data_IF_507059389820
#
_entry.id   IF_507059389820
#
_cell.length_a   1.000
_cell.length_b   1.000
_cell.length_c   1.000
_cell.angle_alpha   90.00
_cell.angle_beta   90.00
_cell.angle_gamma   90.00
#
_symmetry.space_group_name_H-M   'P 1'
#
loop_
_entity.id
_entity.type
_entity.pdbx_description
1 polymer ?
#
# COMPACT_ATOMS: atom_id res chain seq x y z
N UNK A 1 -31.75 -29.19 -32.98
CA UNK A 1 -32.22 -27.56 -32.06
C UNK A 1 -32.12 -26.33 -33.12
N UNK A 2 -33.15 -24.88 -32.83
CA UNK A 2 -32.55 -24.15 -33.19
C UNK A 2 -31.30 -23.64 -32.59
N UNK A 3 -30.69 -23.49 -33.88
CA UNK A 3 -28.99 -22.42 -33.60
C UNK A 3 -29.32 -21.50 -32.75
N UNK A 4 -30.32 -20.53 -32.61
CA UNK A 4 -30.59 -19.64 -31.99
C UNK A 4 -30.60 -19.85 -29.69
N UNK A 5 -30.80 -21.16 -29.80
CA UNK A 5 -29.90 -21.60 -28.48
C UNK A 5 -29.11 -21.98 -27.74
N UNK A 6 -28.05 -21.89 -28.93
CA UNK A 6 -26.81 -21.67 -28.76
C UNK A 6 -25.79 -20.70 -29.08
N UNK A 7 -26.27 -19.75 -30.09
CA UNK A 7 -25.46 -18.61 -30.30
C UNK A 7 -25.75 -17.68 -29.53
N UNK A 8 -27.30 -17.28 -28.92
CA UNK A 8 -27.41 -15.98 -27.83
C UNK A 8 -26.40 -16.53 -26.43
N UNK A 9 -26.38 -17.48 -25.72
CA UNK A 9 -25.92 -17.29 -24.83
C UNK A 9 -24.53 -17.40 -24.76
N UNK A 10 -23.80 -18.45 -25.77
CA UNK A 10 -22.15 -18.13 -26.24
C UNK A 10 -21.71 -16.81 -26.51
N UNK A 11 -22.69 -15.89 -27.63
CA UNK A 11 -22.20 -15.13 -27.54
C UNK A 11 -22.21 -13.69 -26.38
N UNK A 12 -23.16 -14.07 -25.64
CA UNK A 12 -23.73 -13.22 -24.76
C UNK A 12 -22.09 -13.67 -23.62
N UNK A 13 -21.42 -14.53 -23.46
CA UNK A 13 -20.32 -15.11 -22.78
C UNK A 13 -19.55 -14.55 -23.04
N UNK A 14 -19.05 -14.26 -24.05
CA UNK A 14 -17.54 -13.79 -24.75
C UNK A 14 -18.17 -12.22 -24.44
N UNK A 15 -19.17 -11.85 -24.88
CA UNK A 15 -19.33 -9.93 -24.85
C UNK A 15 -18.75 -10.14 -23.50
N UNK A 16 -19.17 -10.78 -22.31
CA UNK A 16 -19.43 -10.52 -21.13
C UNK A 16 -18.00 -10.89 -20.37
N UNK A 17 -17.29 -11.76 -20.84
CA UNK A 17 -16.03 -11.87 -20.52
C UNK A 17 -15.00 -10.78 -21.18
N UNK A 18 -15.21 -10.30 -22.39
CA UNK A 18 -14.09 -9.57 -23.08
C UNK A 18 -14.52 -8.42 -22.59
N UNK A 19 -15.38 -7.76 -22.44
CA UNK A 19 -16.04 -6.06 -21.96
C UNK A 19 -15.55 -6.21 -20.36
N UNK A 20 -15.66 -7.34 -19.65
CA UNK A 20 -14.89 -7.17 -18.31
C UNK A 20 -13.49 -7.01 -18.30
N UNK A 21 -12.74 -7.78 -19.06
CA UNK A 21 -11.13 -7.80 -19.44
C UNK A 21 -10.75 -6.34 -19.39
N UNK A 22 -11.93 -5.89 -20.79
CA UNK A 22 -11.27 -4.70 -20.70
C UNK A 22 -11.23 -3.55 -20.04
N UNK A 23 -12.37 -3.48 -19.53
CA UNK A 23 -12.70 -2.38 -18.01
C UNK A 23 -11.48 -2.48 -16.67
N UNK A 24 -11.57 -3.46 -16.28
CA UNK A 24 -10.18 -3.93 -16.17
C UNK A 24 -8.54 -3.84 -16.11
N UNK A 25 -8.38 -3.71 -17.21
CA UNK A 25 -7.43 -3.13 -18.21
C UNK A 25 -7.45 -1.68 -17.97
N UNK A 26 -8.39 -1.12 -18.50
CA UNK A 26 -9.03 0.31 -17.93
C UNK A 26 -8.60 1.25 -17.03
N UNK A 27 -8.91 0.22 -15.97
CA UNK A 27 -8.61 0.94 -14.19
C UNK A 27 -6.87 1.25 -14.71
N UNK A 28 -5.87 0.33 -15.12
CA UNK A 28 -4.59 0.44 -14.69
C UNK A 28 -3.92 1.08 -16.13
N UNK A 29 -4.52 1.20 -16.91
CA UNK A 29 -4.01 1.64 -18.51
C UNK A 29 -5.13 2.49 -19.57
N UNK A 30 -4.96 3.66 -20.02
CA UNK A 30 -4.53 4.35 -20.35
C UNK A 30 -3.16 5.17 -19.05
N UNK A 31 -2.27 5.47 -19.52
CA UNK A 31 -1.66 6.22 -18.51
C UNK A 31 -1.58 7.85 -18.52
N UNK A 32 -1.79 7.93 -19.43
CA UNK A 32 -2.61 9.82 -20.46
C UNK A 32 -3.81 9.50 -20.78
N UNK A 33 -4.21 10.74 -20.70
CA UNK A 33 -5.83 11.09 -21.60
C UNK A 33 -5.73 10.56 -22.83
N UNK A 34 -6.44 9.92 -23.78
CA UNK A 34 -6.77 9.95 -24.94
C UNK A 34 -8.07 10.58 -25.26
N UNK A 35 -7.81 11.35 -26.64
CA UNK A 35 -8.94 12.01 -27.36
C UNK A 35 -9.29 11.62 -28.60
N UNK A 36 -10.60 11.41 -28.58
CA UNK A 36 -11.10 11.41 -29.80
C UNK A 36 -11.54 12.26 -30.90
N UNK A 37 -10.67 13.09 -31.51
CA UNK A 37 -11.12 14.75 -32.08
C UNK A 37 -11.03 15.86 -30.95
N UNK A 38 -12.03 15.92 -31.02
CA UNK A 38 -12.16 17.21 -29.73
C UNK A 38 -12.88 16.52 -28.46
N UNK A 39 -12.79 15.43 -28.08
CA UNK A 39 -13.61 15.00 -27.17
C UNK A 39 -12.44 13.84 -26.12
N UNK A 40 -12.47 14.18 -24.45
CA UNK A 40 -11.84 13.18 -23.85
C UNK A 40 -12.65 11.95 -23.85
N UNK A 41 -11.55 10.73 -23.59
CA UNK A 41 -12.45 9.23 -23.81
C UNK A 41 -12.61 9.48 -21.85
N UNK A 42 -14.14 8.86 -21.68
CA UNK A 42 -14.23 8.83 -19.84
C UNK A 42 -13.29 7.07 -19.80
N UNK A 43 -13.11 7.33 -18.76
CA UNK A 43 -12.05 6.48 -17.97
C UNK A 43 -10.45 6.95 -18.57
N UNK A 44 -10.12 7.81 -19.25
CA UNK A 44 -8.51 7.78 -19.78
C UNK A 44 -8.26 9.49 -18.77
N UNK A 45 -7.01 8.83 -18.43
CA UNK A 45 -6.27 8.15 -18.31
C UNK A 45 -6.73 7.30 -16.93
N UNK A 46 -6.78 6.06 -16.98
CA UNK A 46 -6.81 4.82 -15.91
C UNK A 46 -7.12 5.44 -14.55
N UNK A 47 -8.09 4.91 -13.35
CA UNK A 47 -8.35 5.40 -12.36
C UNK A 47 -7.30 5.53 -11.72
N UNK A 48 -6.35 4.36 -11.59
CA UNK A 48 -5.31 3.93 -11.01
C UNK A 48 -4.11 4.74 -11.04
N UNK A 49 -3.69 5.23 -12.19
CA UNK A 49 -2.37 6.34 -12.59
C UNK A 49 -3.35 7.96 -12.09
N UNK A 50 -4.11 8.11 -12.41
CA UNK A 50 -5.40 9.26 -12.20
C UNK A 50 -5.03 9.76 -10.68
N UNK A 51 -5.35 8.92 -9.49
CA UNK A 51 -5.26 8.81 -8.36
C UNK A 51 -4.13 8.47 -7.48
N UNK A 52 -3.20 8.23 -7.69
CA UNK A 52 -1.74 8.26 -7.37
C UNK A 52 -1.40 8.75 -6.19
N UNK A 53 -1.73 10.44 -6.17
CA UNK A 53 -1.30 11.27 -5.10
C UNK A 53 -2.29 11.11 -3.96
N UNK A 54 -3.66 10.96 -3.90
CA UNK A 54 -4.73 10.63 -3.45
C UNK A 54 -4.06 9.16 -2.61
N UNK A 55 -3.91 8.44 -3.26
CA UNK A 55 -3.36 7.45 -3.11
C UNK A 55 -2.06 7.78 -2.18
N UNK A 56 -1.30 8.04 -2.42
CA UNK A 56 0.01 8.11 -1.69
C UNK A 56 -0.52 8.98 -0.12
N UNK A 57 -0.32 9.67 -0.42
CA UNK A 57 -1.75 10.68 0.88
C UNK A 57 -1.97 9.91 1.87
N UNK A 58 -2.59 9.18 1.49
CA UNK A 58 -4.00 8.26 2.32
C UNK A 58 -3.02 7.40 2.61
N UNK A 59 -2.35 6.40 2.19
CA UNK A 59 -1.20 5.44 3.05
C UNK A 59 0.01 6.33 3.58
N UNK A 60 0.36 7.70 3.57
CA UNK A 60 0.50 8.03 4.32
C UNK A 60 0.33 8.52 5.48
N UNK A 61 -0.96 8.93 5.63
CA UNK A 61 -1.84 9.19 6.63
C UNK A 61 -2.02 8.28 7.51
N UNK A 62 -2.07 7.19 6.72
CA UNK A 62 -2.71 5.53 7.44
C UNK A 62 -1.48 5.18 8.47
N UNK A 63 -0.25 5.34 7.92
CA UNK A 63 0.91 4.35 8.18
C UNK A 63 1.24 5.46 9.17
N UNK A 64 1.36 6.61 9.22
CA UNK A 64 1.39 7.77 10.34
C UNK A 64 0.55 7.56 11.76
N UNK A 65 -0.39 7.34 11.75
CA UNK A 65 -1.52 6.99 12.59
C UNK A 65 -1.27 5.51 12.99
N UNK A 66 -0.69 4.13 12.57
CA UNK A 66 -1.15 3.02 13.16
C UNK A 66 0.43 2.44 13.33
N UNK A 67 1.36 3.22 12.98
CA UNK A 67 3.18 2.50 12.62
C UNK A 67 4.00 3.48 13.42
N UNK A 68 3.86 4.89 13.60
CA UNK A 68 5.04 5.51 13.62
C UNK A 68 4.37 6.45 14.46
N UNK A 69 3.32 6.80 15.27
CA UNK A 69 2.98 7.43 16.20
C UNK A 69 4.15 8.14 17.12
N UNK A 70 4.20 9.78 17.59
CA UNK A 70 5.54 10.42 18.39
C UNK A 70 5.29 9.50 19.30
N UNK A 71 4.79 9.45 20.19
CA UNK A 71 4.35 8.53 20.89
C UNK A 71 4.79 7.04 21.41
N UNK A 72 4.22 6.42 19.95
CA UNK A 72 4.88 5.37 19.89
C UNK A 72 6.71 5.02 19.74
N UNK A 73 7.03 6.02 19.15
CA UNK A 73 8.29 6.04 18.88
C UNK A 73 9.15 6.49 20.52
N UNK A 74 8.62 7.32 21.06
CA UNK A 74 9.10 7.65 22.27
C UNK A 74 9.22 7.11 23.20
N UNK A 75 7.92 6.54 23.38
CA UNK A 75 7.67 4.71 24.23
C UNK A 75 9.32 3.75 23.40
N UNK A 76 9.32 3.33 22.15
CA UNK A 76 10.25 3.13 22.18
C UNK A 76 11.78 3.39 22.15
N UNK A 77 11.66 4.24 21.99
CA UNK A 77 13.66 4.71 22.50
C UNK A 77 13.26 5.28 23.68
N UNK A 78 12.50 5.37 24.63
CA UNK A 78 12.99 5.91 25.94
C UNK A 78 12.34 5.01 27.47
N UNK A 79 11.51 3.60 26.87
CA UNK A 79 11.04 2.71 27.42
C UNK A 79 11.48 1.78 27.88
N UNK A 80 10.75 1.08 28.73
CA UNK A 80 11.21 -0.03 29.56
C UNK A 80 12.41 -0.93 29.06
N UNK A 81 12.23 -1.08 27.80
CA UNK A 81 13.14 -2.37 26.70
C UNK A 81 13.88 -1.24 26.34
N UNK A 82 14.38 -0.30 25.99
CA UNK A 82 15.13 0.75 26.04
C UNK A 82 16.23 0.68 26.87
N UNK A 83 15.78 1.02 28.04
CA UNK A 83 16.53 0.94 29.43
C UNK A 83 17.31 -0.18 29.47
N UNK A 84 16.41 -1.41 29.19
CA UNK A 84 16.74 -2.66 29.46
C UNK A 84 18.09 -2.98 28.57
N UNK A 85 18.05 -2.55 27.09
CA UNK A 85 18.94 -2.49 26.18
C UNK A 85 20.02 -1.96 26.60
N UNK A 86 20.41 -0.51 26.89
CA UNK A 86 20.92 0.18 27.34
C UNK A 86 21.89 -0.15 28.50
N UNK A 87 21.00 -0.72 29.78
CA UNK A 87 21.39 -1.22 31.14
C UNK A 87 22.36 -2.51 30.50
N UNK A 88 21.87 -3.35 29.84
CA UNK A 88 22.93 -4.18 29.17
C UNK A 88 23.84 -3.77 28.55
N UNK A 89 23.86 -3.24 27.66
CA UNK A 89 24.82 -2.34 26.85
C UNK A 89 26.12 -1.72 27.56
N UNK A 90 25.59 -1.13 28.41
CA UNK A 90 26.64 -0.76 29.29
C UNK A 90 27.58 -1.22 30.00
N UNK A 91 26.58 -2.49 30.76
CA UNK A 91 27.54 -3.95 31.34
C UNK A 91 28.44 -4.30 30.92
N UNK A 92 28.04 -4.59 29.81
CA UNK A 92 28.47 -5.42 28.76
C UNK A 92 29.86 -4.72 28.38
N UNK A 93 30.10 -3.25 28.09
CA UNK A 93 30.90 -2.08 27.81
C UNK A 93 31.97 -2.02 29.06
N UNK A 94 31.53 -1.75 30.22
CA UNK A 94 31.86 -2.09 31.96
C UNK A 94 32.54 -3.59 31.75
N UNK A 95 32.25 -4.53 31.78
CA UNK A 95 33.09 -6.15 31.87
C UNK A 95 33.82 -5.74 30.73
N UNK A 96 33.76 -5.63 29.91
CA UNK A 96 34.85 -5.45 28.72
C UNK A 96 36.29 -4.82 28.87
N UNK A 97 35.84 -3.65 29.74
CA UNK A 97 37.05 -2.56 30.10
C UNK A 97 38.01 -3.32 31.35
N UNK A 98 37.43 -4.16 31.71
CA UNK A 98 37.80 -5.06 32.73
C UNK A 98 38.46 -4.46 34.33
N UNK A 99 39.84 -4.39 34.19
CA UNK A 99 40.11 -3.52 35.97
C UNK A 99 39.71 -2.40 35.97
N UNK A 100 39.72 -1.46 34.85
CA UNK A 100 38.92 -0.11 34.65
C UNK A 100 37.67 -0.05 34.72
N UNK A 101 36.96 -1.12 34.02
CA UNK A 101 35.58 -1.07 34.48
C UNK A 101 34.90 -0.99 35.56
N UNK A 102 35.45 -2.21 36.57
CA UNK A 102 35.56 -2.32 37.86
C UNK A 102 35.45 -1.51 38.70
N UNK A 103 36.35 -0.20 37.82
CA UNK A 103 36.13 0.87 38.69
C UNK A 103 34.79 2.00 38.54
N UNK A 104 34.66 1.81 37.28
CA UNK A 104 33.34 2.45 36.52
C UNK A 104 31.97 2.17 36.84
N UNK A 105 32.25 0.40 37.52
CA UNK A 105 30.75 0.16 37.46
C UNK A 105 29.83 0.99 39.08
N UNK A 106 30.63 1.95 40.04
CA UNK A 106 29.86 2.99 40.18
C UNK A 106 28.94 3.93 40.13
N UNK A 107 29.60 4.40 38.82
CA UNK A 107 29.15 5.42 38.06
C UNK A 107 28.67 4.44 36.70
N UNK A 108 27.56 3.26 36.79
CA UNK A 108 26.90 2.95 36.10
C UNK A 108 25.45 2.98 35.67
N UNK A 109 24.63 3.37 36.97
CA UNK A 109 23.59 4.01 36.84
C UNK A 109 23.44 5.57 36.79
N UNK A 110 24.57 6.27 37.13
CA UNK A 110 24.65 7.53 36.25
C UNK A 110 25.48 7.80 34.74
N UNK A 111 25.54 6.47 34.16
CA UNK A 111 25.79 6.50 32.46
C UNK A 111 24.32 6.10 31.57
N UNK A 112 24.03 5.03 32.62
CA UNK A 112 22.90 4.67 31.70
C UNK A 112 21.71 6.06 32.33
N UNK A 113 21.60 6.68 32.82
CA UNK A 113 20.77 7.82 33.30
C UNK A 113 20.93 8.75 32.16
N UNK A 114 22.73 9.04 31.85
CA UNK A 114 22.85 10.69 31.20
C UNK A 114 22.53 9.99 29.34
N UNK A 115 22.67 8.41 29.16
CA UNK A 115 22.40 7.87 28.00
C UNK A 115 20.62 7.91 27.66
N UNK A 116 20.21 7.86 28.63
CA UNK A 116 18.78 7.84 28.35
C UNK A 116 18.41 9.38 28.33
N UNK A 117 18.68 9.77 29.19
CA UNK A 117 18.28 11.37 29.06
C UNK A 117 18.62 12.00 27.62
N UNK A 118 19.94 11.13 26.84
CA UNK A 118 20.60 11.91 26.02
C UNK A 118 19.37 11.26 24.47
N UNK A 119 18.83 9.94 24.72
CA UNK A 119 18.02 9.13 23.85
C UNK A 119 16.60 10.18 24.04
N UNK A 120 16.19 10.23 24.93
CA UNK A 120 14.93 11.66 25.17
C UNK A 120 15.23 12.42 24.32
N UNK A 121 16.10 13.19 24.10
CA UNK A 121 16.32 14.99 24.38
C UNK A 121 16.51 14.53 22.30
N UNK A 122 17.25 13.53 21.78
CA UNK A 122 16.86 12.74 20.34
C UNK A 122 15.71 12.31 19.83
N UNK A 123 14.79 11.14 20.78
CA UNK A 123 13.60 11.53 20.49
C UNK A 123 12.64 12.60 20.20
N UNK A 124 12.68 13.71 21.14
CA UNK A 124 11.82 14.83 21.19
C UNK A 124 12.09 15.61 20.02
N UNK A 125 13.43 15.56 19.06
CA UNK A 125 14.06 16.51 18.30
C UNK A 125 13.72 15.37 17.14
N UNK A 126 13.16 13.90 17.06
CA UNK A 126 13.03 13.50 15.67
C UNK A 126 11.22 13.16 15.64
N UNK A 127 10.83 13.49 16.67
CA UNK A 127 9.21 14.14 16.99
C UNK A 127 8.79 15.33 16.55
N UNK A 128 9.42 16.19 16.65
CA UNK A 128 9.21 17.84 16.55
C UNK A 128 9.04 17.91 15.03
N UNK A 129 7.68 18.82 14.92
CA UNK A 129 7.28 19.36 13.49
C UNK A 129 8.32 19.87 12.47
N UNK A 130 9.21 19.09 11.59
CA UNK A 130 10.06 19.85 11.10
C UNK A 130 11.79 18.64 10.96
N UNK A 131 11.73 17.59 12.07
CA UNK A 131 12.70 16.76 12.02
C UNK A 131 12.80 16.27 10.57
N UNK A 132 14.51 15.53 10.27
CA UNK A 132 14.54 14.28 8.83
C UNK A 132 13.40 13.12 9.28
N UNK A 133 12.91 13.24 10.17
CA UNK A 133 12.28 11.63 10.46
C UNK A 133 10.61 11.62 9.74
N UNK A 134 10.32 12.65 9.24
CA UNK A 134 9.19 12.89 8.91
C UNK A 134 8.72 12.13 7.68
N UNK A 135 8.47 10.49 8.40
CA UNK A 135 8.15 9.13 7.95
C UNK A 135 7.10 9.16 6.98
N UNK A 136 5.95 9.53 7.30
CA UNK A 136 4.74 10.49 6.43
C UNK A 136 5.49 11.05 4.96
N UNK A 137 5.64 11.94 4.87
CA UNK A 137 6.25 12.67 3.85
C UNK A 137 7.19 11.93 2.92
N UNK A 138 8.73 11.02 3.41
CA UNK A 138 8.91 10.46 2.91
C UNK A 138 8.27 9.06 2.09
N UNK A 139 7.45 8.72 3.01
CA UNK A 139 6.49 7.52 2.14
C UNK A 139 5.68 8.48 1.33
N UNK A 140 4.89 9.74 1.17
CA UNK A 140 4.58 10.48 0.18
C UNK A 140 5.27 10.65 -1.05
N UNK A 141 6.68 11.27 -0.77
CA UNK A 141 7.88 11.23 -1.76
C UNK A 141 8.37 10.45 -2.33
N UNK A 142 8.02 9.03 -1.92
CA UNK A 142 8.60 8.14 -2.49
C UNK A 142 8.00 7.24 -3.35
N UNK A 143 6.10 6.94 -2.89
CA UNK A 143 5.52 7.04 -3.68
C UNK A 143 5.13 7.88 -5.21
N UNK A 144 5.41 8.59 -4.64
CA UNK A 144 5.20 10.21 -5.53
C UNK A 144 6.69 9.94 -7.06
N UNK A 145 8.00 9.95 -6.28
CA UNK A 145 9.11 9.46 -7.36
C UNK A 145 8.80 8.02 -8.38
N UNK A 146 8.09 7.44 -7.58
CA UNK A 146 8.22 5.94 -8.24
C UNK A 146 7.24 6.07 -9.52
N UNK A 147 7.86 5.15 -10.53
CA UNK A 147 7.22 5.29 -12.08
C UNK A 147 6.11 4.71 -11.94
N UNK A 148 4.94 5.32 -12.42
CA UNK A 148 3.40 4.49 -12.59
C UNK A 148 3.64 3.14 -13.18
N UNK A 149 4.64 2.61 -13.65
CA UNK A 149 4.84 0.90 -13.97
C UNK A 149 4.78 0.35 -12.77
N UNK A 150 5.62 0.56 -11.35
CA UNK A 150 6.13 0.32 -10.63
C UNK A 150 4.51 0.55 -9.78
N UNK A 151 3.98 1.39 -9.56
CA UNK A 151 2.62 1.38 -8.64
C UNK A 151 1.44 0.45 -9.46
N UNK A 152 1.44 0.61 -10.72
CA UNK A 152 0.92 -0.88 -11.59
C UNK A 152 1.54 -1.74 -10.82
N UNK A 153 2.31 -2.56 -10.76
CA UNK A 153 3.26 -3.40 -10.77
C UNK A 153 2.98 -3.92 -9.19
N UNK A 154 3.22 -3.06 -8.39
CA UNK A 154 2.23 -3.38 -6.42
C UNK A 154 0.97 -3.70 -6.62
N UNK A 155 0.19 -2.74 -7.28
CA UNK A 155 -1.39 -3.32 -7.19
C UNK A 155 -1.84 -4.08 -7.55
N UNK A 156 -1.37 -4.46 -8.88
CA UNK A 156 -1.38 -5.58 -10.01
C UNK A 156 -1.12 -7.02 -9.66
N UNK A 157 -0.35 -6.89 -8.66
CA UNK A 157 0.36 -8.34 -7.87
C UNK A 157 -0.70 -9.03 -7.46
N UNK A 158 -1.29 -8.23 -6.34
CA UNK A 158 -2.44 -8.65 -5.99
C UNK A 158 -3.52 -9.17 -6.21
N UNK A 159 -4.22 -8.10 -7.18
CA UNK A 159 -5.71 -7.72 -7.83
C UNK A 159 -5.37 -8.50 -9.04
N UNK A 160 -4.69 -8.96 -9.87
CA UNK A 160 -4.95 -9.75 -11.01
C UNK A 160 -5.10 -11.30 -10.65
N UNK A 161 -5.39 -12.04 -9.50
CA UNK A 161 -6.18 -13.26 -9.13
C UNK A 161 -7.19 -12.84 -8.99
N UNK A 162 -7.81 -11.52 -8.49
CA UNK A 162 -9.24 -11.68 -7.91
C UNK A 162 -10.12 -10.93 -9.28
N UNK A 163 -8.96 -10.57 -10.31
CA UNK A 163 -9.68 -9.86 -12.05
C UNK A 163 -10.30 -11.15 -12.50
N UNK A 164 -9.26 -12.19 -12.35
CA UNK A 164 -9.77 -13.40 -13.31
C UNK A 164 -11.55 -13.81 -12.41
N UNK A 165 -11.88 -13.68 -11.32
CA UNK A 165 -13.38 -14.44 -10.72
C UNK A 165 -13.98 -13.40 -11.54
N UNK A 166 -14.04 -12.11 -11.57
CA UNK A 166 -14.73 -10.98 -12.29
C UNK A 166 -15.25 -11.02 -13.28
N UNK A 167 -14.19 -11.50 -14.20
CA UNK A 167 -14.00 -11.89 -15.87
C UNK A 167 -14.73 -13.01 -16.08
N UNK A 168 -14.11 -14.27 -14.90
CA UNK A 168 -15.76 -15.14 -14.99
C UNK A 168 -17.20 -15.14 -14.88
N UNK A 169 -17.38 -14.02 -13.77
CA UNK A 169 -18.84 -13.94 -13.58
C UNK A 169 -19.18 -12.69 -14.63
N UNK A 170 -18.33 -12.19 -15.21
CA UNK A 170 -18.87 -11.56 -16.86
C UNK A 170 -19.60 -12.55 -17.76
N UNK A 171 -18.61 -13.93 -17.77
CA UNK A 171 -19.29 -14.59 -18.93
C UNK A 171 -20.25 -15.43 -18.27
N UNK A 172 -20.47 -16.02 -17.32
CA UNK A 172 -21.94 -16.26 -16.50
C UNK A 172 -22.79 -15.48 -16.56
N UNK A 173 -23.14 -14.37 -16.46
CA UNK A 173 -23.84 -13.36 -16.11
C UNK A 173 -24.25 -13.16 -17.93
N UNK A 174 -23.45 -12.76 -18.84
CA UNK A 174 -23.09 -12.94 -20.34
C UNK A 174 -24.44 -13.98 -20.70
N UNK A 175 -23.83 -15.22 -20.46
CA UNK A 175 -24.26 -16.31 -20.77
C UNK A 175 -25.97 -16.57 -20.60
N UNK A 176 -26.02 -16.23 -19.04
CA UNK A 176 -27.24 -16.37 -18.53
C UNK A 176 -28.74 -15.04 -19.52
N UNK A 177 -28.08 -13.81 -19.63
CA UNK A 177 -28.51 -13.22 -20.26
C UNK A 177 -28.98 -13.66 -21.90
N UNK A 178 -27.65 -14.44 -22.50
CA UNK A 178 -27.91 -14.62 -23.77
C UNK A 178 -28.72 -16.10 -23.61
N UNK A 179 -29.20 -16.71 -22.97
CA UNK A 179 -30.56 -17.21 -22.32
C UNK A 179 -31.74 -16.83 -22.26
N UNK A 180 -31.97 -16.28 -21.75
CA UNK A 180 -33.18 -15.09 -21.66
C UNK A 180 -33.79 -14.64 -23.05
N UNK A 181 -32.38 -14.00 -23.83
CA UNK A 181 -32.56 -13.63 -25.14
C UNK A 181 -33.21 -14.73 -26.21
N UNK A 182 -32.67 -15.77 -26.37
CA UNK A 182 -33.08 -16.85 -26.71
C UNK A 182 -34.48 -17.10 -26.87
N UNK A 183 -34.71 -16.88 -25.68
CA UNK A 183 -35.83 -17.72 -24.87
C UNK A 183 -37.39 -16.55 -25.23
N UNK A 184 -37.00 -14.99 -25.08
CA UNK A 184 -37.60 -14.31 -25.86
C UNK A 184 -37.47 -14.21 -27.02
N UNK A 185 -36.24 -14.41 -28.19
CA UNK A 185 -36.71 -15.08 -29.23
C UNK A 185 -37.20 -15.97 -29.88
N UNK A 186 -37.33 -17.13 -29.08
CA UNK A 186 -38.53 -18.23 -29.32
C UNK A 186 -39.93 -17.71 -29.49
N UNK A 187 -40.17 -16.86 -28.36
CA UNK A 187 -41.70 -16.90 -27.86
C UNK A 187 -42.65 -15.33 -28.49
N UNK A 188 -41.25 -14.71 -29.34
CA UNK A 188 -41.67 -13.15 -30.37
C UNK A 188 -41.52 -13.92 -31.93
#
# INVERSE_FOLDING_TARGET
MDPRFLVFPVVGAIIGAVTNQIAIKMLFRPYQPVYLGSWRLPLTPGVIPAQRGTIAKNIAETFEAQLFSGDEIHRFLTGPKAREAVEGKVDEMITGLGPIGAMARGFQPTIVEKLLVGMEELADEAIAHGGEFDIGKRIEDKINAMDIRELERLVLGFSSKQFRHITFFGGVLGFAIGIVQAILAAVL
#
